data_IF_206779600691
#
_entry.id   IF_206779600691
#
_cell.length_a   1.000
_cell.length_b   1.000
_cell.length_c   1.000
_cell.angle_alpha   90.00
_cell.angle_beta   90.00
_cell.angle_gamma   90.00
#
_symmetry.space_group_name_H-M   'P 1'
#
loop_
_entity.id
_entity.type
_entity.pdbx_description
1 polymer ?
#
# COMPACT_ATOMS: atom_id res chain seq x y z
N UNK A 1 19.42 5.13 -26.01
CA UNK A 1 17.98 5.54 -26.23
C UNK A 1 16.96 5.13 -25.13
N UNK A 2 16.50 6.48 -25.06
CA UNK A 2 15.66 6.59 -23.67
C UNK A 2 13.81 6.43 -24.50
N UNK A 3 13.56 5.40 -24.22
CA UNK A 3 12.46 4.88 -23.90
C UNK A 3 11.10 5.88 -23.61
N UNK A 4 10.68 6.89 -24.30
CA UNK A 4 9.62 7.62 -23.90
C UNK A 4 8.56 6.87 -23.79
N UNK A 5 7.95 6.76 -22.68
CA UNK A 5 6.64 6.22 -22.26
C UNK A 5 5.68 7.35 -22.55
N UNK A 6 5.01 7.45 -23.95
CA UNK A 6 4.04 8.53 -23.75
C UNK A 6 2.54 7.79 -23.51
N UNK A 7 1.74 8.05 -22.33
CA UNK A 7 0.34 7.06 -22.24
C UNK A 7 -0.36 7.45 -23.15
N UNK A 8 -0.77 6.49 -24.13
CA UNK A 8 -1.89 5.88 -25.17
C UNK A 8 -3.41 6.72 -24.44
N UNK A 9 -4.03 7.20 -25.10
CA UNK A 9 -5.05 7.75 -23.86
C UNK A 9 -6.33 6.89 -24.46
N UNK A 10 -5.85 5.49 -25.30
CA UNK A 10 -6.73 4.29 -25.28
C UNK A 10 -6.79 3.82 -24.00
N UNK A 11 -5.89 4.04 -22.94
CA UNK A 11 -5.74 2.59 -21.65
C UNK A 11 -5.79 3.28 -20.43
N UNK A 12 -7.33 3.74 -20.09
CA UNK A 12 -8.06 4.15 -18.91
C UNK A 12 -8.06 3.01 -18.09
N UNK A 13 -7.71 1.92 -18.41
CA UNK A 13 -7.44 0.50 -17.85
C UNK A 13 -6.14 0.15 -17.07
N UNK A 14 -5.15 1.25 -16.97
CA UNK A 14 -4.00 1.16 -16.41
C UNK A 14 -4.09 1.97 -14.97
N UNK A 15 -4.68 1.87 -14.20
CA UNK A 15 -5.29 2.29 -12.72
C UNK A 15 -4.23 1.88 -11.46
N UNK A 16 -4.23 2.23 -10.63
CA UNK A 16 -3.35 1.60 -9.70
C UNK A 16 -4.01 2.51 -8.60
N UNK A 17 -4.49 1.55 -7.50
CA UNK A 17 -5.29 1.95 -6.39
C UNK A 17 -4.77 1.66 -4.77
N UNK A 18 -4.32 2.67 -4.23
CA UNK A 18 -3.50 1.84 -2.81
C UNK A 18 -4.22 2.55 -1.50
N UNK A 19 -4.68 1.64 -0.92
CA UNK A 19 -5.53 2.85 0.09
C UNK A 19 -4.70 1.79 1.46
N UNK A 20 -3.80 2.61 2.42
CA UNK A 20 -3.37 2.46 3.60
C UNK A 20 -3.83 2.88 4.59
N UNK A 21 -4.49 2.01 5.59
CA UNK A 21 -4.82 2.24 7.35
C UNK A 21 -3.54 2.41 8.57
N UNK A 22 -3.56 3.05 9.28
CA UNK A 22 -2.50 3.80 10.05
C UNK A 22 -3.45 3.08 11.44
N UNK A 23 -3.88 2.74 12.17
CA UNK A 23 -4.49 2.85 13.53
C UNK A 23 -3.09 2.74 14.91
N UNK A 24 -2.90 3.85 15.61
CA UNK A 24 -1.94 4.18 16.47
C UNK A 24 -2.53 4.12 17.91
N UNK A 25 -2.73 3.30 18.56
CA UNK A 25 -2.97 2.96 20.07
C UNK A 25 -2.23 3.52 20.79
N UNK A 26 -2.01 4.67 21.59
CA UNK A 26 -0.99 5.00 23.02
C UNK A 26 -1.70 4.73 24.43
N UNK A 27 -0.58 3.34 24.47
CA UNK A 27 -1.36 2.79 26.15
C UNK A 27 -0.79 3.74 27.29
N UNK A 28 0.93 4.17 27.22
CA UNK A 28 1.56 4.58 27.63
C UNK A 28 2.35 6.00 27.34
N UNK A 29 3.10 6.74 27.81
CA UNK A 29 3.92 7.37 27.09
C UNK A 29 5.09 6.58 26.35
N UNK A 30 5.56 5.61 26.90
CA UNK A 30 6.31 4.95 26.03
C UNK A 30 6.27 3.60 25.43
N UNK A 31 4.67 3.06 25.84
CA UNK A 31 4.12 2.37 25.01
C UNK A 31 2.94 2.24 23.94
N UNK A 32 3.28 1.93 22.76
CA UNK A 32 1.98 2.28 21.50
C UNK A 32 1.70 0.71 21.17
N UNK A 33 0.74 0.75 20.75
CA UNK A 33 -0.05 -0.52 19.92
C UNK A 33 -0.37 0.15 18.54
N UNK A 34 0.85 -0.04 17.54
CA UNK A 34 0.47 0.05 15.93
C UNK A 34 -0.26 -0.93 14.99
N UNK A 35 -1.09 -0.93 14.50
CA UNK A 35 -1.89 -1.57 13.34
C UNK A 35 -1.52 -0.86 12.06
N UNK A 36 -1.26 -1.93 10.46
CA UNK A 36 -1.19 -0.82 9.96
C UNK A 36 -1.73 -1.81 8.67
N UNK A 37 -2.97 -1.68 7.94
CA UNK A 37 -3.73 -2.45 6.53
C UNK A 37 -2.77 -1.60 5.45
N UNK A 38 -2.57 -2.14 4.92
CA UNK A 38 -1.73 -1.90 3.26
C UNK A 38 -2.77 -2.96 2.49
N UNK A 39 -3.85 -2.19 1.59
CA UNK A 39 -4.32 -2.64 0.36
C UNK A 39 -3.65 -2.13 -0.96
N UNK A 40 -3.43 -2.69 -1.90
CA UNK A 40 -2.71 -2.65 -2.96
C UNK A 40 -3.51 -3.35 -4.28
N UNK A 41 -4.29 -2.79 -5.30
CA UNK A 41 -5.25 -3.46 -5.92
C UNK A 41 -4.13 -2.49 -7.43
N UNK A 42 -3.55 -3.26 -8.47
CA UNK A 42 -3.20 -3.09 -9.64
C UNK A 42 -3.62 -3.90 -10.67
N UNK A 43 -4.19 -2.93 -11.37
CA UNK A 43 -4.53 -3.21 -12.63
C UNK A 43 -3.85 -2.93 -14.05
N UNK A 44 -2.91 -3.98 -14.06
CA UNK A 44 -2.31 -4.34 -15.34
C UNK A 44 -2.49 -5.45 -16.31
N UNK A 45 -2.91 -4.36 -17.56
CA UNK A 45 -3.12 -5.12 -18.84
C UNK A 45 -1.84 -5.55 -19.40
N UNK A 46 -1.47 -6.91 -18.83
CA UNK A 46 -0.33 -7.48 -20.04
C UNK A 46 -0.13 -8.83 -19.79
N UNK A 47 -1.09 -9.81 -19.04
CA UNK A 47 -1.33 -11.15 -18.35
C UNK A 47 -2.63 -11.06 -17.86
N UNK A 48 -3.02 -11.95 -18.13
CA UNK A 48 -4.35 -12.32 -17.10
C UNK A 48 -4.57 -12.59 -15.40
N UNK A 49 -3.37 -11.76 -14.63
CA UNK A 49 -3.27 -12.08 -13.54
C UNK A 49 -3.50 -10.91 -12.79
N UNK A 50 -5.21 -10.25 -11.92
CA UNK A 50 -5.16 -9.43 -11.02
C UNK A 50 -3.94 -9.91 -9.63
N UNK A 51 -3.22 -9.35 -9.56
CA UNK A 51 -2.74 -9.44 -8.00
C UNK A 51 -3.14 -8.55 -6.95
N UNK A 52 -4.08 -8.69 -6.16
CA UNK A 52 -3.80 -7.21 -5.32
C UNK A 52 -3.16 -8.34 -4.49
N UNK A 53 -2.59 -6.90 -3.76
CA UNK A 53 -1.67 -7.38 -2.65
C UNK A 53 -2.30 -6.86 -1.16
N UNK A 54 -2.54 -8.03 -0.26
CA UNK A 54 -2.93 -7.58 0.84
C UNK A 54 -1.73 -7.61 2.48
N UNK A 55 -1.20 -6.49 2.48
CA UNK A 55 -0.56 -6.49 3.88
C UNK A 55 -1.40 -6.02 5.36
N UNK A 56 -1.04 -6.91 6.20
CA UNK A 56 -1.47 -6.03 7.65
C UNK A 56 -0.33 -6.94 8.25
N UNK A 57 0.29 -5.81 9.33
CA UNK A 57 1.25 -5.22 9.67
C UNK A 57 0.70 -4.73 10.98
N UNK A 58 0.88 -5.23 12.55
CA UNK A 58 1.06 -5.14 13.78
C UNK A 58 1.99 -5.02 14.63
N UNK A 59 2.03 -3.81 15.08
CA UNK A 59 3.78 -3.62 16.33
C UNK A 59 3.22 -3.29 17.13
N UNK A 60 3.73 -3.58 18.43
CA UNK A 60 3.90 -3.14 19.66
C UNK A 60 5.67 -2.39 19.62
N UNK A 61 4.78 -0.97 19.93
CA UNK A 61 6.10 0.02 20.38
C UNK A 61 6.77 0.22 21.02
N UNK A 62 7.99 0.32 21.70
CA UNK A 62 8.57 1.18 23.12
C UNK A 62 8.96 1.30 23.09
N UNK A 63 9.37 2.91 23.60
CA UNK A 63 9.97 4.54 23.28
C UNK A 63 10.90 3.83 24.36
N UNK A 64 11.81 4.25 24.33
CA UNK A 64 12.92 4.13 25.67
C UNK A 64 13.32 5.52 25.44
N UNK A 65 14.00 6.08 26.19
CA UNK A 65 14.19 7.66 26.61
C UNK A 65 15.49 7.57 25.97
#
# INVERSE_FOLDING_TARGET
>A
IVNYYQPAFKDFNDYRFTSDIRLKVKLLDQLSIQFEASYKHRNVIVDDTFKDDLEIKSAIVLRFP
#
